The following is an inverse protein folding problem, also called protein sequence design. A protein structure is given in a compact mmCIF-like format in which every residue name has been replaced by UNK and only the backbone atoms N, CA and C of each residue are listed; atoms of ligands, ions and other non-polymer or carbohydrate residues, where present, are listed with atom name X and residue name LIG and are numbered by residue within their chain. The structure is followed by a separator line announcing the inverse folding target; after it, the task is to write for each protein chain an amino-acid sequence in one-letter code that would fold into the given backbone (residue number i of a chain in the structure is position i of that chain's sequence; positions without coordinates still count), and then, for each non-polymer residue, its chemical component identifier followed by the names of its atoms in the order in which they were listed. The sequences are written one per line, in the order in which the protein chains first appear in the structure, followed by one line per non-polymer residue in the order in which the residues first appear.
data_IF_492985421720
#
_entry.id   IF_492985421720
#
_cell.length_a   1.000
_cell.length_b   1.000
_cell.length_c   1.000
_cell.angle_alpha   90.00
_cell.angle_beta   90.00
_cell.angle_gamma   90.00
#
_symmetry.space_group_name_H-M   'P 1'
#
loop_
_entity.id
_entity.type
_entity.pdbx_description
1 polymer ?
#
# COMPACT_ATOMS: atom_id res chain seq x y z
N UNK A 1 7.13 15.32 -17.20
CA UNK A 1 6.78 14.21 -16.25
C UNK A 1 6.27 14.84 -15.10
N UNK A 2 4.98 14.29 -15.41
CA UNK A 2 3.82 13.87 -14.39
C UNK A 2 4.71 13.16 -12.65
N UNK A 3 4.25 13.10 -11.50
CA UNK A 3 4.59 12.25 -10.54
C UNK A 3 3.66 10.97 -10.87
N UNK A 4 4.85 9.93 -10.68
CA UNK A 4 4.49 8.66 -10.72
C UNK A 4 4.29 8.10 -9.35
N UNK A 5 2.96 8.30 -9.05
CA UNK A 5 2.56 7.82 -8.27
C UNK A 5 0.95 7.28 -8.58
N UNK A 6 1.10 5.86 -7.79
CA UNK A 6 -0.18 4.95 -8.44
C UNK A 6 -1.32 5.79 -8.40
N UNK A 7 -2.05 5.33 -9.22
CA UNK A 7 -4.01 5.22 -9.17
C UNK A 7 -4.22 4.34 -8.03
N UNK A 8 -4.33 4.37 -6.57
CA UNK A 8 -4.98 3.91 -5.61
C UNK A 8 -6.51 3.86 -5.47
N UNK A 9 -7.19 4.99 -6.24
CA UNK A 9 -8.56 4.94 -6.59
C UNK A 9 -8.83 4.15 -8.02
N UNK A 10 -7.76 3.50 -8.43
CA UNK A 10 -8.66 2.68 -10.15
C UNK A 10 -8.96 1.14 -9.23
N UNK A 11 -9.96 0.73 -10.40
CA UNK A 11 -10.70 -0.96 -10.24
C UNK A 11 -9.73 -1.93 -9.64
N UNK A 12 -8.84 -1.77 -9.80
CA UNK A 12 -7.10 -3.30 -9.53
C UNK A 12 -7.45 -3.17 -7.57
N UNK A 13 -8.03 -1.44 -6.97
CA UNK A 13 -8.32 -1.68 -5.44
C UNK A 13 -9.50 -1.89 -4.87
N UNK A 14 -9.37 -3.49 -4.58
CA UNK A 14 -10.47 -3.67 -3.94
C UNK A 14 -10.35 -3.63 -2.67
N UNK A 15 -11.80 -3.58 -2.26
CA UNK A 15 -12.63 -3.69 -0.92
C UNK A 15 -12.32 -5.19 -0.51
N UNK A 16 -12.36 -5.68 1.18
CA UNK A 16 -12.64 -6.69 1.30
C UNK A 16 -14.22 -7.57 0.87
N UNK A 17 -14.88 -6.69 0.81
CA UNK A 17 -16.41 -6.97 0.34
C UNK A 17 -16.30 -7.96 -0.82
N UNK A 18 -15.48 -6.91 -2.06
CA UNK A 18 -15.63 -7.43 -3.10
C UNK A 18 -14.24 -8.22 -3.58
N UNK A 19 -13.28 -8.50 -2.86
CA UNK A 19 -12.37 -9.42 -2.62
C UNK A 19 -12.85 -11.46 -2.70
N UNK A 20 -12.20 -11.77 -4.38
CA UNK A 20 -12.75 -13.04 -4.56
C UNK A 20 -12.77 -14.16 -3.65
N UNK A 21 -13.52 -14.93 -3.65
CA UNK A 21 -13.88 -16.26 -2.72
C UNK A 21 -12.73 -17.24 -2.58
N UNK A 22 -12.23 -17.87 -1.83
CA UNK A 22 -11.26 -18.62 -1.80
C UNK A 22 -12.17 -20.03 -2.39
N UNK A 23 -11.38 -20.55 -3.62
CA UNK A 23 -12.27 -21.51 -4.16
C UNK A 23 -12.62 -23.24 -3.15
N UNK A 24 -11.59 -23.05 -2.44
CA UNK A 24 -11.46 -24.44 -1.41
C UNK A 24 -12.89 -24.23 -0.01
N UNK A 25 -13.73 -23.48 -0.29
CA UNK A 25 -14.74 -23.45 0.72
C UNK A 25 -16.03 -24.68 0.25
N UNK A 26 -15.95 -25.31 -0.48
CA UNK A 26 -16.71 -26.12 -1.08
C UNK A 26 -16.27 -27.69 -1.01
N UNK A 27 -16.45 -28.82 -0.08
CA UNK A 27 -15.74 -30.17 -0.25
C UNK A 27 -16.16 -30.88 -1.34
N UNK A 28 -17.03 -30.50 -2.19
CA UNK A 28 -17.56 -31.53 -3.43
C UNK A 28 -17.28 -30.69 -4.53
N UNK A 29 -16.31 -30.01 -4.75
CA UNK A 29 -15.43 -29.56 -6.26
C UNK A 29 -13.76 -30.18 -6.35
N UNK A 30 -14.30 -30.96 -6.67
CA UNK A 30 -12.84 -31.08 -7.45
C UNK A 30 -11.99 -30.91 -8.74
N UNK A 31 -11.98 -29.51 -8.60
CA UNK A 31 -11.40 -28.55 -9.72
C UNK A 31 -9.97 -28.34 -9.51
N UNK A 32 -9.10 -28.98 -10.30
CA UNK A 32 -7.85 -28.85 -9.82
C UNK A 32 -6.83 -27.23 -10.24
N UNK A 33 -6.26 -26.95 -9.42
CA UNK A 33 -5.46 -25.99 -9.40
C UNK A 33 -4.81 -25.15 -10.21
N UNK A 34 -5.18 -25.51 -11.91
CA UNK A 34 -4.38 -25.52 -12.75
C UNK A 34 -5.39 -24.99 -14.59
N UNK A 35 -5.61 -23.95 -14.39
CA UNK A 35 -6.43 -22.77 -15.27
C UNK A 35 -5.15 -21.64 -15.34
N UNK A 36 -4.57 -21.60 -15.82
CA UNK A 36 -3.46 -20.22 -16.79
C UNK A 36 -4.59 -19.98 -17.82
N UNK A 37 -4.72 -19.65 -17.79
CA UNK A 37 -5.78 -18.94 -19.25
C UNK A 37 -4.21 -17.79 -19.75
N UNK A 38 -4.27 -18.16 -20.82
CA UNK A 38 -3.42 -17.21 -21.62
C UNK A 38 -3.63 -15.64 -21.85
N UNK A 39 -3.68 -15.04 -21.35
CA UNK A 39 -4.18 -13.85 -21.29
C UNK A 39 -3.51 -13.28 -19.35
N UNK A 40 -2.39 -12.58 -19.42
CA UNK A 40 -1.77 -12.26 -17.93
C UNK A 40 -3.24 -11.37 -17.24
N UNK A 41 -3.86 -12.39 -16.39
CA UNK A 41 -4.73 -11.70 -15.47
C UNK A 41 -4.09 -9.90 -14.98
N UNK A 42 -5.44 -8.89 -14.94
CA UNK A 42 -4.74 -7.92 -14.26
C UNK A 42 -4.84 -8.15 -12.43
N UNK A 43 -3.24 -7.48 -12.47
CA UNK A 43 -3.05 -8.03 -10.63
C UNK A 43 -4.61 -6.97 -9.92
N UNK A 44 -4.85 -7.81 -9.01
CA UNK A 44 -5.22 -7.15 -7.94
C UNK A 44 -4.83 -6.61 -6.90
N UNK A 45 -5.53 -5.69 -5.95
CA UNK A 45 -4.54 -5.25 -4.46
C UNK A 45 -5.99 -5.06 -3.97
N UNK A 46 -5.65 -5.72 -2.46
CA UNK A 46 -6.66 -4.69 -0.99
C UNK A 46 -5.59 -4.48 -0.31
N UNK A 47 -5.77 -3.02 -0.11
CA UNK A 47 -5.15 -1.93 0.66
C UNK A 47 -6.63 -1.90 2.03
N UNK A 48 -5.42 -2.21 3.12
CA UNK A 48 -5.82 -1.93 4.58
C UNK A 48 -5.16 -1.34 6.04
N UNK A 49 -6.06 -0.22 6.82
CA UNK A 49 -5.18 0.18 7.48
C UNK A 49 -4.84 -0.97 8.92
N UNK A 50 -3.77 -1.48 9.29
CA UNK A 50 -3.89 -2.09 10.92
C UNK A 50 -4.73 -1.21 11.51
N UNK A 51 -5.78 -1.85 12.31
CA UNK A 51 -6.76 -0.68 13.65
C UNK A 51 -6.80 -1.42 14.45
N UNK A 52 -5.68 -3.06 14.66
CA UNK A 52 -5.68 -3.64 16.07
C UNK A 52 -4.61 -4.75 16.19
N UNK A 53 -3.88 -4.71 16.93
CA UNK A 53 -2.74 -6.20 16.94
C UNK A 53 -3.55 -7.34 18.10
N UNK A 54 -3.91 -7.99 17.10
CA UNK A 54 -4.88 -9.05 17.50
C UNK A 54 -3.76 -10.53 17.42
N UNK A 55 -3.46 -10.72 18.36
CA UNK A 55 -2.89 -11.83 19.41
C UNK A 55 -1.17 -12.37 19.00
N UNK A 56 -0.74 -12.93 19.92
CA UNK A 56 0.40 -13.64 20.08
C UNK A 56 -0.08 -15.40 19.94
N UNK A 57 -0.08 -15.30 18.94
CA UNK A 57 -0.12 -16.78 17.94
C UNK A 57 1.15 -17.06 17.36
N UNK A 58 0.78 -18.36 17.11
CA UNK A 58 2.19 -18.83 16.30
C UNK A 58 2.49 -18.25 14.38
N UNK A 59 0.75 -18.03 14.32
CA UNK A 59 0.43 -17.02 13.08
C UNK A 59 -0.08 -15.81 13.82
N UNK A 60 0.52 -14.38 13.48
CA UNK A 60 0.55 -13.23 13.57
C UNK A 60 -0.99 -12.63 12.75
N UNK A 61 -2.00 -12.32 13.33
CA UNK A 61 -3.25 -11.90 13.50
C UNK A 61 -3.62 -10.25 13.23
N UNK A 62 -3.84 -9.67 12.83
CA UNK A 62 -4.38 -8.00 12.63
C UNK A 62 -5.96 -8.08 12.21
N UNK A 63 -6.44 -6.69 13.01
CA UNK A 63 -7.70 -6.00 12.47
C UNK A 63 -7.17 -5.41 11.73
N UNK A 64 -7.89 -4.81 10.27
CA UNK A 64 -7.72 -4.11 9.48
C UNK A 64 -9.03 -3.44 8.86
N UNK A 65 -8.46 -2.63 8.56
CA UNK A 65 -9.94 -1.69 8.14
C UNK A 65 -9.50 -1.10 6.49
N UNK A 66 -10.29 -1.30 5.85
CA UNK A 66 -10.57 -0.75 4.00
C UNK A 66 -10.96 -0.19 3.67
N UNK A 67 -11.08 0.29 2.90
CA UNK A 67 -11.01 1.56 1.97
C UNK A 67 -12.84 1.93 1.93
N UNK A 68 -13.82 0.92 2.36
CA UNK A 68 -15.16 0.68 2.21
C UNK A 68 -15.32 0.79 3.96
N UNK A 69 -14.24 0.83 4.80
CA UNK A 69 -14.76 1.10 6.15
C UNK A 69 -15.04 -0.65 6.65
N UNK A 70 -14.92 -1.45 5.74
CA UNK A 70 -14.63 -2.78 6.33
C UNK A 70 -13.82 -3.23 7.14
N UNK A 71 -13.98 -3.62 8.46
CA UNK A 71 -13.22 -4.42 9.37
C UNK A 71 -13.42 -5.60 9.08
N UNK A 72 -11.82 -6.46 9.11
CA UNK A 72 -11.60 -7.80 8.83
C UNK A 72 -10.60 -7.84 9.36
N UNK A 73 -10.28 -9.49 9.88
CA UNK A 73 -9.23 -10.33 10.09
C UNK A 73 -7.73 -10.63 8.57
N UNK A 74 -6.43 -10.31 9.41
CA UNK A 74 -5.96 -10.30 8.38
C UNK A 74 -4.62 -11.46 9.15
N UNK A 75 -4.37 -12.61 8.83
CA UNK A 75 -3.33 -13.56 8.98
C UNK A 75 -2.45 -13.28 8.45
N UNK A 76 -1.10 -13.35 8.57
CA UNK A 76 0.29 -13.11 8.30
C UNK A 76 0.46 -14.84 7.81
N UNK A 77 0.71 -15.34 6.81
CA UNK A 77 1.45 -16.59 6.90
C UNK A 77 2.92 -16.81 6.77
N UNK A 78 3.50 -17.62 7.16
CA UNK A 78 5.49 -16.92 7.74
C UNK A 78 5.77 -18.58 7.37
N UNK A 79 6.94 -18.66 6.84
CA UNK A 79 7.56 -19.74 6.07
C UNK A 79 7.50 -21.01 7.19
N UNK A 80 8.28 -20.06 8.30
CA UNK A 80 7.70 -21.18 9.68
C UNK A 80 7.04 -20.39 10.64
N UNK A 81 6.60 -21.29 11.36
CA UNK A 81 5.79 -21.10 12.80
C UNK A 81 7.37 -19.66 13.58
N UNK A 82 6.79 -19.04 14.22
CA UNK A 82 7.65 -18.03 15.22
C UNK A 82 7.58 -18.76 16.34
N UNK A 83 8.91 -17.89 16.87
CA UNK A 83 9.05 -18.81 18.38
C UNK A 83 8.45 -17.71 19.15
N UNK A 84 8.46 -18.12 20.33
CA UNK A 84 7.92 -17.27 21.24
C UNK A 84 9.20 -16.02 21.64
N UNK A 85 10.26 -16.13 21.37
CA UNK A 85 11.62 -15.17 21.79
C UNK A 85 10.69 -13.86 20.61
N UNK A 86 10.77 -14.28 19.59
CA UNK A 86 10.59 -13.51 18.31
C UNK A 86 8.74 -12.83 18.46
N UNK A 87 7.81 -13.59 19.13
CA UNK A 87 6.64 -13.00 19.63
C UNK A 87 6.84 -11.85 20.53
N UNK A 88 7.50 -11.88 21.07
CA UNK A 88 8.03 -10.63 22.46
C UNK A 88 9.15 -9.62 21.61
N UNK A 89 9.37 -9.81 20.75
CA UNK A 89 10.54 -8.86 20.48
C UNK A 89 12.10 -8.93 20.85
N UNK A 90 12.06 -9.88 21.57
CA UNK A 90 13.17 -9.59 22.41
C UNK A 90 14.59 -9.85 20.99
N UNK A 91 15.69 -8.76 20.85
CA UNK A 91 16.68 -8.74 19.84
C UNK A 91 17.67 -10.49 20.19
N UNK A 92 18.25 -10.33 19.13
CA UNK A 92 19.41 -11.17 18.59
C UNK A 92 19.18 -12.47 18.14
N UNK A 93 18.76 -12.48 17.51
CA UNK A 93 18.75 -13.51 16.42
C UNK A 93 19.41 -13.27 14.92
N UNK A 94 20.83 -13.48 14.78
CA UNK A 94 20.99 -13.11 13.54
C UNK A 94 20.50 -13.99 12.52
N UNK A 95 19.92 -14.38 12.14
CA UNK A 95 19.28 -15.07 10.45
C UNK A 95 19.36 -13.84 9.41
N UNK A 96 20.10 -14.42 8.79
CA UNK A 96 20.55 -14.52 7.26
C UNK A 96 19.88 -13.54 6.62
N UNK A 97 21.04 -11.82 6.30
CA UNK A 97 21.07 -10.77 5.83
C UNK A 97 20.16 -10.39 4.95
N UNK A 98 19.69 -11.10 4.18
CA UNK A 98 18.46 -10.98 3.09
C UNK A 98 16.89 -9.90 2.83
N UNK A 99 17.09 -9.27 4.08
CA UNK A 99 15.95 -7.98 4.21
C UNK A 99 14.66 -8.55 4.18
N UNK A 100 14.08 -10.01 3.97
CA UNK A 100 12.80 -10.66 3.68
C UNK A 100 12.34 -11.55 5.04
N UNK A 101 13.64 -11.08 6.43
CA UNK A 101 12.98 -11.53 7.42
C UNK A 101 11.45 -11.19 7.90
N UNK A 102 10.87 -11.63 8.72
CA UNK A 102 9.86 -11.72 9.82
C UNK A 102 10.01 -10.26 10.31
N UNK A 103 9.64 -8.89 10.20
CA UNK A 103 9.54 -7.99 11.07
C UNK A 103 7.89 -7.26 11.99
N UNK A 104 8.07 -8.15 13.18
CA UNK A 104 6.69 -7.58 13.59
C UNK A 104 6.99 -5.68 13.70
N UNK A 105 8.06 -5.33 14.26
CA UNK A 105 7.88 -3.92 14.46
C UNK A 105 7.62 -3.08 13.41
N UNK A 106 7.34 -3.87 11.82
CA UNK A 106 6.46 -2.76 10.42
C UNK A 106 5.22 -3.13 10.83
N UNK A 107 4.51 -4.27 11.63
CA UNK A 107 3.39 -4.17 11.19
C UNK A 107 2.79 -3.67 12.69
N UNK A 108 2.46 -1.85 12.51
CA UNK A 108 2.34 -0.92 13.26
C UNK A 108 0.44 -0.45 13.23
N UNK A 109 0.06 -0.31 14.00
CA UNK A 109 -1.39 0.60 14.03
C UNK A 109 -1.12 1.72 13.42
N UNK A 110 -1.98 2.22 12.26
CA UNK A 110 -2.40 3.32 11.14
C UNK A 110 -1.66 2.81 10.25
N UNK A 111 -0.05 1.79 9.91
CA UNK A 111 0.46 1.75 8.91
C UNK A 111 -0.86 0.91 7.59
N UNK A 112 -0.96 1.20 6.81
CA UNK A 112 -1.37 0.06 5.53
C UNK A 112 -0.34 -1.18 4.74
N UNK A 113 -1.33 -1.68 4.94
CA UNK A 113 -0.79 -3.15 4.36
C UNK A 113 -1.17 -3.14 2.86
N UNK A 114 -0.48 -3.50 1.48
CA UNK A 114 -0.98 -3.92 0.76
C UNK A 114 -0.56 -5.38 0.52
N UNK A 115 -2.42 -6.36 0.13
CA UNK A 115 -2.42 -7.19 0.19
C UNK A 115 -2.18 -8.05 -1.51
N UNK A 116 -1.43 -8.80 -2.21
CA UNK A 116 -1.70 -8.51 -3.45
C UNK A 116 -2.40 -9.87 -3.72
N UNK A 117 -3.33 -10.02 -5.34
CA UNK A 117 -4.14 -10.66 -5.53
C UNK A 117 -5.25 -11.16 -4.27
N UNK A 118 -5.66 -10.50 -3.07
CA UNK A 118 -6.41 -11.17 -2.09
C UNK A 118 -7.73 -12.25 -2.47
N UNK A 119 -7.58 -12.96 -1.51
CA UNK A 119 -8.65 -14.23 -1.41
C UNK A 119 -9.25 -13.74 -0.09
N UNK A 120 -10.59 -13.99 0.43
CA UNK A 120 -11.77 -14.24 1.24
C UNK A 120 -11.45 -15.55 1.71
N UNK A 121 -11.30 -16.15 3.13
CA UNK A 121 -11.37 -17.23 3.53
C UNK A 121 -12.35 -17.86 4.46
N UNK A 122 -13.09 -18.95 4.30
CA UNK A 122 -13.73 -19.25 5.85
C UNK A 122 -15.23 -18.33 6.05
N UNK A 123 -15.48 -17.94 4.94
CA UNK A 123 -17.09 -17.25 4.59
C UNK A 123 -18.01 -18.97 4.89
N UNK A 124 -18.86 -17.98 5.30
CA UNK A 124 -19.97 -18.96 5.90
C UNK A 124 -21.30 -18.45 6.34
N UNK A 125 -22.38 -18.53 6.37
CA UNK A 125 -23.39 -17.79 6.89
C UNK A 125 -22.90 -17.31 8.48
N UNK A 126 -23.72 -15.76 8.43
CA UNK A 126 -23.02 -15.07 9.21
C UNK A 126 -21.69 -14.77 9.76
N UNK A 127 -20.68 -15.25 8.85
CA UNK A 127 -19.11 -15.33 8.76
C UNK A 127 -18.78 -14.38 7.68
N UNK A 128 -18.44 -12.74 7.83
CA UNK A 128 -17.76 -12.33 6.50
C UNK A 128 -16.34 -12.58 6.01
N UNK A 129 -15.91 -13.97 6.47
CA UNK A 129 -14.61 -14.35 6.33
C UNK A 129 -13.36 -13.69 6.86
N UNK A 130 -11.95 -13.79 6.34
CA UNK A 130 -10.70 -13.38 6.53
C UNK A 130 -9.81 -13.24 5.59
N UNK A 131 -8.54 -12.38 5.32
CA UNK A 131 -7.76 -12.29 4.34
C UNK A 131 -6.33 -13.19 4.76
N UNK A 132 -5.68 -14.01 4.14
CA UNK A 132 -4.74 -14.69 4.44
C UNK A 132 -3.51 -13.92 3.43
N UNK A 133 -2.09 -13.66 3.83
CA UNK A 133 -1.30 -13.25 2.91
C UNK A 133 0.30 -13.94 3.55
N UNK A 134 1.11 -14.27 2.75
CA UNK A 134 2.20 -14.70 2.84
C UNK A 134 3.22 -13.04 3.36
N UNK A 135 4.25 -13.22 4.20
CA UNK A 135 5.10 -11.96 4.74
C UNK A 135 5.75 -11.77 3.59
N UNK A 136 6.47 -12.35 2.60
CA UNK A 136 6.86 -12.13 1.22
C UNK A 136 6.33 -11.34 0.29
N UNK A 137 5.39 -11.79 0.36
CA UNK A 137 4.30 -10.76 -0.35
C UNK A 137 3.52 -9.80 0.07
N UNK A 138 3.64 -9.65 1.40
CA UNK A 138 2.92 -8.15 1.74
C UNK A 138 3.55 -7.09 1.86
N UNK A 139 3.27 -6.40 1.17
CA UNK A 139 3.75 -4.70 1.35
C UNK A 139 3.02 -3.63 2.69
N UNK A 140 4.13 -3.44 3.35
CA UNK A 140 3.86 -2.13 4.35
C UNK A 140 4.29 -0.80 4.11
N UNK A 141 3.24 0.02 4.46
CA UNK A 141 3.13 1.46 3.73
C UNK A 141 3.35 2.26 5.03
N UNK A 142 4.14 2.84 5.55
CA UNK A 142 4.15 3.75 7.07
C UNK A 142 3.13 4.86 7.08
N UNK A 143 1.83 4.79 6.61
CA UNK A 143 1.15 6.01 6.70
C UNK A 143 -0.48 5.23 6.51
N UNK A 144 -1.63 5.49 7.09
CA UNK A 144 -2.77 5.38 7.06
C UNK A 144 -3.41 5.35 5.87
N UNK A 145 -4.27 4.64 5.19
CA UNK A 145 -4.87 4.12 4.04
C UNK A 145 -5.78 5.86 3.64
N UNK A 146 -6.17 6.04 4.35
CA UNK A 146 -6.79 7.15 4.04
C UNK A 146 -6.10 8.60 3.88
N UNK A 147 -4.87 8.84 4.36
CA UNK A 147 -3.71 9.06 4.06
C UNK A 147 -3.36 9.40 2.15
N UNK A 148 -2.83 7.93 2.22
CA UNK A 148 -2.68 6.85 0.71
C UNK A 148 -3.69 7.42 -0.38
N UNK A 149 -4.74 7.58 0.21
CA UNK A 149 -6.31 7.55 -1.33
C UNK A 149 -6.13 9.27 -1.16
N UNK A 150 -6.20 10.04 -0.11
CA UNK A 150 -5.85 11.79 -0.26
C UNK A 150 -4.46 12.00 -1.11
N UNK A 151 -3.58 11.34 -1.14
CA UNK A 151 -2.49 11.85 -1.88
C UNK A 151 -2.83 11.42 -3.31
N UNK A 152 -2.96 9.83 -3.48
CA UNK A 152 -3.66 9.44 -5.16
C UNK A 152 -4.54 10.70 -5.62
N UNK A 153 -5.53 11.16 -4.75
CA UNK A 153 -6.59 11.92 -5.40
C UNK A 153 -5.83 13.39 -5.81
N UNK A 154 -5.02 13.72 -4.94
CA UNK A 154 -4.08 14.97 -5.20
C UNK A 154 -3.56 14.40 -6.82
N UNK A 155 -2.76 13.43 -6.65
CA UNK A 155 -1.67 13.87 -8.26
C UNK A 155 -3.04 13.17 -9.15
N UNK A 156 -3.92 12.29 -9.19
CA UNK A 156 -5.22 12.43 -9.96
C UNK A 156 -4.83 13.53 -10.60
N UNK A 157 -6.05 14.44 -9.75
CA UNK A 157 -6.45 15.85 -9.81
C UNK A 157 -5.16 16.80 -10.98
N UNK A 158 -3.86 16.89 -10.33
CA UNK A 158 -2.55 17.00 -11.00
C UNK A 158 -2.61 17.20 -12.40
N UNK A 159 -2.56 15.71 -13.00
CA UNK A 159 -2.91 14.85 -13.89
C UNK A 159 -3.72 15.77 -15.42
N UNK A 160 -4.84 15.37 -14.45
CA UNK A 160 -6.22 16.00 -14.87
C UNK A 160 -6.33 17.55 -15.42
N UNK A 161 -5.66 18.15 -14.96
CA UNK A 161 -5.22 19.97 -14.78
C UNK A 161 -4.28 20.49 -16.21
N UNK A 162 -3.50 19.09 -16.11
CA UNK A 162 -2.46 19.76 -17.06
C UNK A 162 -2.68 19.10 -18.58
N UNK A 163 -4.15 18.42 -19.11
CA UNK A 163 -4.43 17.89 -20.32
C UNK A 163 -5.26 18.75 -20.98
N UNK A 164 -5.72 19.63 -20.26
CA UNK A 164 -7.05 20.42 -20.72
C UNK A 164 -6.34 22.14 -21.14
N UNK A 165 -5.29 21.89 -22.62
CA UNK A 165 -4.81 22.87 -22.77
C UNK A 165 -3.36 23.52 -22.66
N UNK A 166 -2.71 23.31 -22.58
CA UNK A 166 -1.43 23.72 -23.55
C UNK A 166 0.12 22.80 -23.36
N UNK A 167 0.63 23.32 -24.16
CA UNK A 167 1.96 22.58 -24.92
C UNK A 167 3.07 22.87 -23.60
N UNK A 168 3.14 22.19 -23.38
CA UNK A 168 4.65 22.49 -22.29
C UNK A 168 4.14 21.09 -21.41
N UNK A 169 5.68 20.17 -21.02
CA UNK A 169 6.29 19.65 -19.40
C UNK A 169 6.17 20.20 -18.53
N UNK A 170 5.14 21.39 -17.81
CA UNK A 170 5.33 22.31 -16.92
C UNK A 170 4.95 21.41 -15.66
N UNK A 171 5.42 21.46 -14.48
CA UNK A 171 5.56 20.94 -13.13
C UNK A 171 5.07 22.07 -12.24
N UNK A 172 4.19 21.56 -11.00
CA UNK A 172 4.04 22.73 -10.36
C UNK A 172 4.38 22.63 -8.80
N UNK A 173 4.59 23.94 -8.29
CA UNK A 173 5.39 23.97 -6.56
C UNK A 173 4.29 23.45 -5.95
N UNK A 174 4.76 22.98 -5.08
CA UNK A 174 3.92 22.55 -4.07
C UNK A 174 3.46 23.19 -2.68
N UNK A 175 4.21 24.50 -2.73
CA UNK A 175 4.07 25.53 -1.86
C UNK A 175 3.57 26.79 -2.42
N UNK A 176 3.14 27.36 -3.69
CA UNK A 176 2.39 28.33 -4.15
C UNK A 176 1.81 28.34 -5.43
N UNK A 177 1.74 26.79 -6.17
CA UNK A 177 0.85 26.45 -6.88
C UNK A 177 1.65 27.27 -8.42
N UNK A 178 2.43 27.84 -8.23
CA UNK A 178 3.34 28.26 -9.30
C UNK A 178 3.65 27.07 -10.28
N UNK A 179 3.41 27.24 -11.79
CA UNK A 179 3.63 26.25 -12.85
C UNK A 179 4.79 26.37 -13.30
N UNK A 180 5.71 26.15 -13.66
CA UNK A 180 6.79 26.14 -14.50
C UNK A 180 7.49 24.58 -14.80
N UNK A 181 8.95 24.94 -15.76
CA UNK A 181 9.19 24.35 -16.64
C UNK A 181 10.13 23.25 -15.96
N UNK A 182 10.29 21.88 -15.84
CA UNK A 182 11.46 21.19 -14.55
C UNK A 182 12.73 21.88 -15.03
N UNK A 183 13.45 22.73 -15.43
CA UNK A 183 14.70 23.68 -15.23
C UNK A 183 14.18 24.52 -14.39
N UNK A 184 12.92 24.84 -14.22
CA UNK A 184 12.81 25.47 -13.55
C UNK A 184 12.80 25.90 -11.89
N UNK A 185 12.59 24.61 -11.66
CA UNK A 185 11.96 24.08 -10.32
C UNK A 185 12.49 23.56 -9.80
N UNK A 186 12.88 23.12 -8.66
CA UNK A 186 13.90 22.29 -7.25
C UNK A 186 12.99 20.76 -7.19
N UNK A 187 13.11 19.19 -7.54
CA UNK A 187 12.84 18.57 -7.33
C UNK A 187 13.18 18.10 -6.15
N UNK A 188 12.05 17.91 -5.28
CA UNK A 188 12.72 17.18 -3.34
C UNK A 188 13.55 16.08 -3.67
N UNK A 189 14.79 16.34 -3.30
CA UNK A 189 15.76 15.06 -3.34
C UNK A 189 15.47 13.73 -2.61
N UNK A 190 15.00 13.70 -1.53
CA UNK A 190 14.34 12.57 -0.88
C UNK A 190 14.01 11.90 -1.89
N UNK A 191 12.47 12.52 -2.21
CA UNK A 191 11.51 11.26 -2.81
C UNK A 191 11.16 11.69 -4.21
N UNK A 192 11.66 12.55 -4.98
CA UNK A 192 11.54 13.27 -6.29
C UNK A 192 10.19 12.98 -6.58
N UNK A 193 8.84 13.09 -5.41
CA UNK A 193 7.60 12.83 -6.26
C UNK A 193 7.08 14.86 -6.57
N UNK A 194 7.85 15.40 -5.99
CA UNK A 194 7.44 16.66 -5.40
C UNK A 194 8.26 17.98 -5.77
N UNK A 195 7.47 19.32 -6.43
CA UNK A 195 8.71 20.44 -7.00
C UNK A 195 8.42 21.26 -6.18
N UNK A 196 9.25 22.42 -6.46
CA UNK A 196 8.84 23.44 -5.42
C UNK A 196 10.10 25.16 -6.39
N UNK A 197 9.54 26.03 -6.07
CA UNK A 197 10.15 27.29 -6.67
C UNK A 197 11.70 27.18 -6.15
N UNK A 198 12.07 26.67 -5.24
CA UNK A 198 13.33 26.83 -4.42
C UNK A 198 13.32 26.36 -2.78
N UNK A 199 14.48 26.69 -2.25
CA UNK A 199 14.86 26.17 -0.99
C UNK A 199 13.23 27.20 0.22
N UNK A 200 12.83 27.93 -0.04
CA UNK A 200 11.81 28.58 0.82
C UNK A 200 10.32 28.10 0.39
N UNK A 201 10.05 27.72 -0.13
CA UNK A 201 8.83 26.85 -0.92
C UNK A 201 9.28 25.62 -0.53
N UNK A 202 10.13 25.32 -0.97
CA UNK A 202 10.36 23.53 -0.26
C UNK A 202 10.56 23.34 2.08
N UNK A 203 10.84 24.14 2.26
CA UNK A 203 10.60 24.74 3.78
C UNK A 203 9.69 24.87 3.75
N UNK A 204 9.01 25.75 3.30
CA UNK A 204 7.30 26.21 3.57
C UNK A 204 6.64 24.63 3.41
N UNK A 205 6.48 24.07 2.10
CA UNK A 205 6.13 22.95 1.61
C UNK A 205 6.28 21.73 2.47
N UNK A 206 7.42 21.71 3.16
CA UNK A 206 7.82 20.61 4.70
C UNK A 206 6.89 20.73 5.64
N UNK A 207 7.02 21.94 6.28
CA UNK A 207 6.46 22.73 7.67
C UNK A 207 5.30 22.60 7.94
N UNK A 208 4.46 22.76 6.47
CA UNK A 208 3.21 23.48 6.77
C UNK A 208 2.12 22.58 5.86
N UNK A 209 2.33 22.04 5.02
CA UNK A 209 1.64 21.72 3.14
C UNK A 209 1.94 20.19 3.88
N UNK A 210 2.85 19.71 4.97
CA UNK A 210 2.60 18.17 5.18
C UNK A 210 3.77 16.92 4.48
N UNK A 211 4.20 18.04 3.53
CA UNK A 211 5.50 17.42 2.94
C UNK A 211 6.26 15.93 4.00
N UNK A 212 6.57 17.02 4.90
CA UNK A 212 7.80 15.93 6.25
C UNK A 212 6.82 14.64 6.20
N UNK A 213 5.86 14.69 6.36
CA UNK A 213 4.98 13.43 6.65
C UNK A 213 4.85 12.46 5.30
N UNK A 214 4.92 12.87 3.86
CA UNK A 214 4.48 12.60 3.06
C UNK A 214 6.25 11.91 2.12
N UNK A 215 7.18 12.67 2.18
CA UNK A 215 8.18 12.36 1.48
C UNK A 215 8.69 10.56 1.28
N UNK A 216 8.73 9.84 2.95
CA UNK A 216 9.12 9.09 2.96
C UNK A 216 8.15 7.68 1.99
N UNK A 217 6.83 8.31 2.09
CA UNK A 217 5.46 7.40 1.71
C UNK A 217 5.79 7.17 0.11
N UNK A 218 6.05 8.98 -0.74
CA UNK A 218 6.12 9.00 -1.96
C UNK A 218 7.77 8.36 -2.53
N UNK A 219 8.52 8.45 -1.33
CA UNK A 219 10.33 7.60 -1.92
C UNK A 219 9.73 5.98 -2.33
N UNK A 220 8.84 5.58 -1.25
CA UNK A 220 8.50 3.86 -1.28
C UNK A 220 7.34 3.86 -2.56
N UNK A 221 6.52 4.60 -3.30
CA UNK A 221 5.37 4.41 -3.67
C UNK A 221 6.28 4.30 -4.97
N UNK A 222 7.08 5.34 -5.08
CA UNK A 222 7.92 5.13 -6.58
C UNK A 222 8.31 4.02 -7.47
N UNK A 223 8.45 3.12 -5.87
CA UNK A 223 9.42 2.26 -6.62
C UNK A 223 8.46 0.93 -6.37
N UNK A 224 7.42 1.04 -6.45
CA UNK A 224 6.58 -0.25 -6.33
C UNK A 224 5.62 -0.38 -7.82
N UNK A 225 5.79 -1.34 -8.52
CA UNK A 225 5.39 -1.43 -9.41
C UNK A 225 3.73 -2.04 -9.28
N UNK A 226 2.81 -1.13 -8.70
CA UNK A 226 1.69 -1.39 -8.91
C UNK A 226 0.80 -1.57 -9.87
N UNK A 227 0.76 -2.30 -10.78
CA UNK A 227 0.12 -1.96 -12.21
C UNK A 227 -1.34 -2.12 -11.69
N UNK A 228 -1.75 -1.11 -12.03
CA UNK A 228 -2.78 -0.70 -13.01
C UNK A 228 -3.00 -1.01 -14.07
#
# INVERSE_FOLDING_TARGET
MSPDFPNLLSPAFLTFSTCPLNPTADPSSTASPNETSPGGSRKTYLLATISQNMTLSTTPTFICTDSASASFALTIILEAPLTPAQLEGSENGNISGDGNDFDIKKLKKGHTVVVPDPRRHGVREGKQGYIRCVWADLTIIPSSLDKLLGMSGRFIKARESTEEGSQGDLVTCQSCERKDSEEQLSRCKGCSEVWYCGKECQTKGWNEQGHKSECKVLKMLRGMNLND
#
